data_IF_052649357737
#
_entry.id   IF_052649357737
#
_cell.length_a   1.000
_cell.length_b   1.000
_cell.length_c   1.000
_cell.angle_alpha   90.00
_cell.angle_beta   90.00
_cell.angle_gamma   90.00
#
_symmetry.space_group_name_H-M   'P 1'
#
loop_
_entity.id
_entity.type
_entity.pdbx_description
1 polymer ?
#
# COMPACT_ATOMS: atom_id res chain seq x y z
N UNK A 1 -21.65 59.21 1.23
CA UNK A 1 -20.53 59.48 0.24
C UNK A 1 -19.33 58.81 1.38
N UNK A 2 -19.16 57.57 1.21
CA UNK A 2 -17.33 57.18 1.59
C UNK A 2 -16.45 56.25 0.43
N UNK A 3 -15.47 57.31 0.60
CA UNK A 3 -14.72 56.72 -0.82
C UNK A 3 -13.19 55.60 -0.50
N UNK A 4 -13.89 54.71 -0.51
CA UNK A 4 -13.29 53.40 -0.61
C UNK A 4 -11.51 53.79 -1.75
N UNK A 5 -10.77 53.93 -1.20
CA UNK A 5 -9.78 55.05 -2.68
C UNK A 5 -8.98 53.66 -2.68
N UNK A 6 -8.93 52.80 -3.47
CA UNK A 6 -8.06 51.68 -4.07
C UNK A 6 -6.81 52.11 -4.04
N UNK A 7 -5.65 51.44 -3.53
CA UNK A 7 -4.28 51.98 -3.63
C UNK A 7 -3.92 51.44 -4.46
N UNK A 8 -3.03 52.38 -6.14
CA UNK A 8 -2.68 51.32 -6.79
C UNK A 8 -1.44 50.51 -6.78
N UNK A 9 -1.31 49.77 -6.55
CA UNK A 9 0.19 48.62 -6.17
C UNK A 9 -0.33 47.00 -6.05
N UNK A 10 0.98 46.28 -6.62
CA UNK A 10 0.55 44.81 -6.23
C UNK A 10 0.03 43.89 -5.09
N UNK A 11 -1.29 43.59 -4.94
CA UNK A 11 -1.88 42.86 -3.91
C UNK A 11 -0.70 42.65 -2.76
N UNK A 12 -0.67 42.93 -1.58
CA UNK A 12 -0.36 43.12 -0.36
C UNK A 12 -0.53 41.02 -0.32
N UNK A 13 1.23 40.37 -0.31
CA UNK A 13 0.91 38.98 -0.19
C UNK A 13 0.30 38.06 0.40
N UNK A 14 -0.19 37.32 -0.06
CA UNK A 14 -1.77 36.65 0.55
C UNK A 14 -1.85 36.12 1.93
N UNK A 15 -0.73 36.27 2.75
CA UNK A 15 -1.37 36.71 4.62
C UNK A 15 -0.39 34.66 4.91
N UNK A 16 -0.41 33.89 3.43
CA UNK A 16 -0.67 32.39 3.83
C UNK A 16 0.16 31.79 4.99
N UNK A 17 0.04 31.70 6.19
CA UNK A 17 1.02 31.21 7.20
C UNK A 17 1.39 29.35 6.15
N UNK A 18 2.35 29.60 5.73
CA UNK A 18 3.54 28.58 5.25
C UNK A 18 3.82 27.37 6.32
N UNK A 19 4.33 28.24 7.32
CA UNK A 19 4.73 27.71 8.68
C UNK A 19 4.71 26.06 8.92
N UNK A 20 3.19 26.01 9.31
CA UNK A 20 3.16 24.85 9.24
C UNK A 20 3.63 23.33 8.16
N UNK A 21 3.06 24.22 6.65
CA UNK A 21 4.03 22.96 6.16
C UNK A 21 4.97 22.79 6.03
N UNK A 22 5.74 23.74 6.12
CA UNK A 22 7.59 23.64 6.38
C UNK A 22 8.20 22.81 7.08
N UNK A 23 7.20 22.74 8.52
CA UNK A 23 7.29 22.07 9.57
C UNK A 23 7.53 20.58 9.34
N UNK A 24 5.95 20.42 8.38
CA UNK A 24 5.94 18.63 8.10
C UNK A 24 6.74 18.54 7.17
N UNK A 25 7.47 19.22 6.02
CA UNK A 25 8.76 19.55 5.41
C UNK A 25 9.89 18.81 5.78
N UNK A 26 10.04 19.79 7.00
CA UNK A 26 11.43 19.16 7.81
C UNK A 26 11.41 17.64 8.67
N UNK A 27 9.84 17.54 9.30
CA UNK A 27 9.90 16.36 9.39
C UNK A 27 9.94 15.03 8.56
N UNK A 28 9.64 15.47 7.57
CA UNK A 28 9.44 14.09 6.37
C UNK A 28 10.96 13.95 5.81
N UNK A 29 11.92 14.78 5.84
CA UNK A 29 13.54 14.95 5.33
C UNK A 29 13.95 14.04 6.68
N UNK A 30 13.83 14.71 7.60
CA UNK A 30 14.68 14.23 8.87
C UNK A 30 13.97 12.67 9.19
N UNK A 31 12.57 11.89 8.86
CA UNK A 31 12.38 11.00 8.82
C UNK A 31 12.97 10.17 7.81
N UNK A 32 13.32 10.59 7.04
CA UNK A 32 13.80 9.84 5.09
C UNK A 32 15.14 10.71 4.48
N UNK A 33 16.15 10.89 4.66
CA UNK A 33 17.22 11.93 4.55
C UNK A 33 17.32 11.42 3.21
N UNK A 34 17.08 10.81 2.29
CA UNK A 34 17.19 10.53 1.42
C UNK A 34 16.07 11.25 0.44
N UNK A 35 15.09 12.02 1.03
CA UNK A 35 13.86 12.63 0.36
C UNK A 35 14.51 13.93 -0.36
N UNK A 36 13.95 14.47 -1.05
CA UNK A 36 14.61 16.04 -1.79
C UNK A 36 13.46 16.60 -1.30
N UNK A 37 13.93 18.03 -1.08
CA UNK A 37 12.87 18.72 0.14
C UNK A 37 11.75 19.36 -1.02
N UNK A 38 11.91 19.49 -2.55
CA UNK A 38 10.85 19.71 -3.49
C UNK A 38 9.71 18.37 -3.24
N UNK A 39 10.16 17.18 -3.72
CA UNK A 39 9.52 15.72 -3.03
C UNK A 39 8.63 16.20 -1.78
N UNK A 40 9.54 16.59 -0.81
CA UNK A 40 8.95 16.65 0.59
C UNK A 40 7.18 17.44 0.12
N UNK A 41 8.22 18.93 0.12
CA UNK A 41 7.44 20.13 -0.47
C UNK A 41 5.92 19.27 -1.07
N UNK A 42 5.85 18.30 -2.34
CA UNK A 42 4.89 18.50 -2.94
C UNK A 42 3.86 17.27 -2.08
N UNK A 43 4.32 16.42 -1.37
CA UNK A 43 3.59 15.73 -0.14
C UNK A 43 3.03 16.17 0.97
N UNK A 44 3.73 17.28 1.05
CA UNK A 44 3.25 18.18 2.09
C UNK A 44 1.91 18.64 1.71
N UNK A 45 1.57 18.88 0.37
CA UNK A 45 0.38 20.11 -0.25
C UNK A 45 -0.62 19.07 -0.38
N UNK A 46 -2.06 19.23 -0.52
CA UNK A 46 -3.22 18.78 -0.90
C UNK A 46 -3.49 18.74 -2.47
N UNK A 47 -2.88 19.93 -2.55
CA UNK A 47 -3.39 20.23 -4.19
C UNK A 47 -2.22 20.79 -4.86
N UNK A 48 -1.04 20.34 -5.30
CA UNK A 48 0.43 20.42 -5.83
C UNK A 48 0.83 21.38 -6.92
N UNK A 49 -0.23 22.61 -6.89
CA UNK A 49 0.06 23.83 -7.67
C UNK A 49 1.14 24.46 -7.61
N UNK A 50 1.71 24.87 -9.33
CA UNK A 50 2.99 25.47 -9.31
C UNK A 50 3.46 26.49 -8.74
N UNK A 51 2.45 27.47 -8.22
CA UNK A 51 3.05 28.99 -7.45
C UNK A 51 3.20 28.33 -6.13
N UNK A 52 2.23 27.78 -5.47
CA UNK A 52 1.96 27.05 -4.11
C UNK A 52 3.51 26.51 -4.41
N UNK A 53 3.91 25.45 -4.99
CA UNK A 53 5.25 24.78 -4.70
C UNK A 53 6.43 25.77 -5.04
N UNK A 54 6.21 26.81 -6.05
CA UNK A 54 7.39 28.21 -5.75
C UNK A 54 7.69 29.20 -4.52
N UNK A 55 6.26 29.15 -3.99
CA UNK A 55 6.82 30.26 -2.99
C UNK A 55 7.03 29.49 -1.51
N UNK A 56 6.55 28.16 -1.24
CA UNK A 56 7.12 26.74 -0.46
C UNK A 56 8.95 26.84 -0.71
N UNK A 57 9.40 26.43 -1.75
CA UNK A 57 10.18 26.95 -2.36
C UNK A 57 11.42 27.42 -1.86
N UNK A 58 10.96 29.16 -1.90
CA UNK A 58 11.20 30.29 -1.60
C UNK A 58 11.78 30.32 -0.16
N UNK A 59 10.34 30.03 0.83
CA UNK A 59 10.72 30.35 2.14
C UNK A 59 11.23 29.11 2.91
N UNK A 60 11.10 27.89 2.37
CA UNK A 60 11.95 27.00 2.41
C UNK A 60 13.76 26.89 2.09
N UNK A 61 14.09 27.52 1.36
CA UNK A 61 15.35 27.69 1.01
C UNK A 61 15.66 28.95 2.07
N UNK A 62 14.95 30.10 2.88
CA UNK A 62 15.38 31.01 3.24
C UNK A 62 15.20 30.55 4.80
N UNK A 63 14.33 29.63 5.24
CA UNK A 63 14.36 29.10 6.60
C UNK A 63 14.83 27.94 7.21
N UNK A 64 15.54 26.64 5.71
CA UNK A 64 15.77 25.24 5.76
C UNK A 64 16.74 24.81 7.31
N UNK A 65 17.31 25.67 7.48
CA UNK A 65 18.33 25.68 8.96
C UNK A 65 17.49 25.43 10.06
N UNK A 66 16.42 26.29 10.23
CA UNK A 66 16.09 26.48 11.62
C UNK A 66 15.01 25.35 11.50
N UNK A 67 14.12 24.85 10.43
CA UNK A 67 13.16 24.36 10.17
C UNK A 67 13.85 22.81 10.45
N UNK A 68 14.95 22.67 10.28
CA UNK A 68 15.83 21.19 10.15
C UNK A 68 16.14 21.25 11.87
N UNK A 69 16.57 22.39 12.25
CA UNK A 69 17.07 22.21 13.50
C UNK A 69 15.72 21.89 14.11
N UNK A 70 15.09 22.75 14.31
CA UNK A 70 13.73 22.26 15.15
C UNK A 70 12.99 21.19 14.93
N UNK A 71 13.17 20.49 13.66
CA UNK A 71 12.77 18.85 13.52
C UNK A 71 13.49 17.83 14.06
N UNK A 72 15.05 18.00 14.28
CA UNK A 72 16.08 17.21 15.02
C UNK A 72 15.10 17.37 15.94
N UNK A 73 15.33 18.59 16.73
CA UNK A 73 15.41 18.85 18.38
C UNK A 73 13.99 18.47 18.67
N UNK A 74 12.60 18.47 17.83
CA UNK A 74 11.50 17.82 18.41
C UNK A 74 11.79 15.81 17.98
N UNK A 75 12.49 15.72 17.12
CA UNK A 75 12.91 14.05 17.35
C UNK A 75 13.52 13.78 18.21
N UNK A 76 14.60 14.32 19.00
CA UNK A 76 15.46 14.32 19.91
C UNK A 76 14.61 14.45 21.64
N UNK A 77 14.05 15.07 21.15
CA UNK A 77 13.28 15.45 22.39
C UNK A 77 12.05 14.06 22.61
N UNK A 78 11.64 13.56 21.67
CA UNK A 78 11.05 12.32 21.18
C UNK A 78 11.83 10.73 21.69
N UNK A 79 12.57 11.15 21.17
CA UNK A 79 13.91 10.22 21.74
C UNK A 79 14.26 10.12 22.66
N UNK A 80 14.82 10.89 23.27
CA UNK A 80 14.78 11.15 24.66
C UNK A 80 14.12 10.50 25.87
N UNK A 81 14.51 9.29 25.96
CA UNK A 81 13.58 8.34 27.18
C UNK A 81 13.28 9.19 28.56
N UNK A 82 12.57 10.29 28.47
CA UNK A 82 12.35 11.12 29.67
C UNK A 82 12.15 10.20 31.05
N UNK A 83 13.14 9.97 31.46
CA UNK A 83 12.73 9.70 32.71
C UNK A 83 11.94 10.46 33.56
N UNK A 84 10.77 9.53 33.83
CA UNK A 84 9.39 10.23 34.23
C UNK A 84 9.58 10.33 35.70
N UNK A 85 9.47 11.70 36.25
CA UNK A 85 8.99 12.24 37.62
C UNK A 85 7.60 12.35 37.16
N UNK A 86 6.94 10.88 38.05
CA UNK A 86 5.34 11.01 38.25
C UNK A 86 4.63 12.40 38.99
N UNK A 87 3.39 12.47 37.90
CA UNK A 87 2.14 12.91 38.69
C UNK A 87 1.34 14.08 37.74
N UNK A 88 -0.31 13.50 38.11
CA UNK A 88 -0.57 12.62 38.66
C UNK A 88 -2.07 12.65 36.89
N UNK A 89 -1.41 11.11 36.72
CA UNK A 89 -2.75 10.95 35.91
C UNK A 89 -3.25 8.87 36.08
N UNK A 90 -4.31 8.93 36.54
CA UNK A 90 -4.67 7.62 37.48
C UNK A 90 -3.76 6.32 36.96
N UNK A 91 -3.46 6.04 37.88
CA UNK A 91 -2.20 4.78 37.22
C UNK A 91 -3.34 3.67 36.60
N UNK A 92 -4.56 3.36 36.85
CA UNK A 92 -5.26 2.26 36.76
C UNK A 92 -5.34 1.56 35.65
N UNK A 93 -5.61 2.39 34.58
CA UNK A 93 -5.95 1.98 33.04
C UNK A 93 -5.40 1.65 31.87
N UNK A 94 -3.72 2.55 32.35
CA UNK A 94 -2.43 2.21 31.24
C UNK A 94 -1.78 1.18 31.51
N UNK A 95 -1.82 0.59 32.86
CA UNK A 95 -1.17 -0.37 33.34
C UNK A 95 -1.82 -2.31 32.21
N UNK A 96 -3.65 -1.67 32.64
CA UNK A 96 -4.51 -2.73 31.95
C UNK A 96 -4.03 -3.09 31.01
N UNK A 97 -3.88 -2.26 29.68
CA UNK A 97 -4.02 -2.18 28.34
C UNK A 97 -2.25 -2.58 28.08
N UNK A 98 -1.28 -2.30 28.84
CA UNK A 98 0.04 -3.01 28.64
C UNK A 98 -0.09 -4.41 29.19
N UNK A 99 -0.68 -4.52 30.19
CA UNK A 99 -0.99 -5.88 30.84
C UNK A 99 -1.55 -6.73 29.99
N UNK A 100 -2.57 -6.09 29.85
CA UNK A 100 -3.64 -7.18 29.23
C UNK A 100 -2.51 -7.53 27.47
N UNK A 101 -1.94 -6.68 26.79
CA UNK A 101 -1.45 -7.08 25.68
C UNK A 101 -0.32 -8.17 26.19
N UNK A 102 0.51 -7.87 26.81
CA UNK A 102 1.65 -8.74 27.95
C UNK A 102 1.11 -10.30 27.86
N UNK A 103 -0.25 -10.08 28.73
CA UNK A 103 -0.90 -11.46 28.89
C UNK A 103 -1.71 -11.79 27.56
N UNK A 104 -2.16 -11.14 26.45
CA UNK A 104 -2.69 -12.03 25.19
C UNK A 104 -1.53 -12.20 24.52
N UNK A 105 0.05 -11.46 24.40
CA UNK A 105 0.98 -12.32 23.95
C UNK A 105 1.33 -13.66 24.86
N UNK A 106 1.26 -12.98 26.06
CA UNK A 106 2.04 -14.90 26.82
C UNK A 106 1.03 -15.87 27.00
N UNK A 107 -0.48 -15.55 26.66
CA UNK A 107 -1.73 -16.45 26.67
C UNK A 107 -1.12 -17.21 24.70
N UNK A 108 -1.03 -16.19 24.00
CA UNK A 108 -1.18 -16.68 22.64
C UNK A 108 0.64 -17.57 22.08
N UNK A 109 1.59 -16.96 22.95
CA UNK A 109 2.29 -17.43 22.58
C UNK A 109 3.07 -18.84 22.81
N UNK A 110 2.59 -19.69 23.72
CA UNK A 110 2.59 -20.76 23.73
C UNK A 110 2.09 -21.57 22.97
N UNK A 111 0.75 -21.74 22.25
CA UNK A 111 0.16 -22.18 21.03
C UNK A 111 0.69 -21.78 19.72
N UNK A 112 1.51 -20.38 19.27
CA UNK A 112 2.47 -19.92 18.39
C UNK A 112 3.67 -20.45 18.28
N UNK A 113 4.35 -20.78 19.58
CA UNK A 113 5.48 -21.81 19.42
C UNK A 113 5.17 -23.05 19.22
N UNK A 114 4.09 -23.76 19.99
CA UNK A 114 3.71 -25.31 19.50
C UNK A 114 4.01 -25.48 18.22
N UNK A 115 2.82 -24.30 17.63
CA UNK A 115 2.61 -24.48 16.20
C UNK A 115 3.98 -24.29 14.92
N UNK A 116 4.61 -23.34 15.37
CA UNK A 116 6.25 -23.00 14.82
C UNK A 116 7.03 -24.23 15.11
N UNK A 117 6.96 -24.89 16.21
CA UNK A 117 7.52 -26.35 16.62
C UNK A 117 7.04 -27.62 15.91
N UNK A 118 5.68 -27.65 15.64
CA UNK A 118 5.23 -28.77 14.43
C UNK A 118 5.61 -28.38 13.39
N UNK A 119 5.58 -27.06 12.41
CA UNK A 119 6.37 -26.65 11.41
C UNK A 119 7.44 -27.10 11.12
N UNK A 120 8.28 -26.62 12.07
CA UNK A 120 10.00 -26.81 12.22
C UNK A 120 9.76 -28.44 12.87
N UNK A 121 9.30 -29.40 12.76
CA UNK A 121 9.17 -30.60 13.65
C UNK A 121 10.07 -31.59 12.34
N UNK A 122 11.37 -32.50 12.76
CA UNK A 122 12.40 -33.05 11.79
C UNK A 122 10.98 -33.87 10.77
N UNK A 123 10.16 -34.30 11.17
CA UNK A 123 8.88 -34.71 10.10
C UNK A 123 8.51 -33.62 9.30
N UNK A 124 8.11 -32.70 9.75
CA UNK A 124 7.06 -31.84 9.00
C UNK A 124 8.13 -31.31 7.81
N UNK A 125 9.93 -31.13 8.53
CA UNK A 125 10.77 -30.71 7.28
C UNK A 125 11.00 -31.87 6.56
N UNK A 126 11.12 -32.98 6.79
CA UNK A 126 11.37 -34.29 5.81
C UNK A 126 10.44 -34.35 4.54
N UNK A 127 9.34 -33.79 5.22
CA UNK A 127 8.18 -33.76 4.15
C UNK A 127 8.30 -32.60 3.15
N UNK A 128 8.61 -31.40 3.87
CA UNK A 128 8.66 -30.40 3.11
C UNK A 128 9.96 -30.84 1.86
N UNK A 129 10.70 -30.79 2.59
CA UNK A 129 11.93 -31.28 1.39
C UNK A 129 11.53 -32.61 0.46
N UNK A 130 10.67 -33.64 1.04
CA UNK A 130 10.36 -34.45 -0.19
C UNK A 130 9.47 -33.91 -1.06
N UNK A 131 8.83 -32.58 -0.90
CA UNK A 131 8.01 -31.79 -1.83
C UNK A 131 8.46 -31.33 -2.25
N UNK A 132 9.66 -30.45 -1.98
CA UNK A 132 10.42 -29.57 -2.70
C UNK A 132 11.50 -30.58 -3.73
N UNK A 133 12.11 -31.69 -3.20
CA UNK A 133 12.41 -32.79 -4.24
C UNK A 133 11.44 -33.11 -5.07
N UNK A 134 10.36 -33.19 -4.78
CA UNK A 134 9.27 -33.22 -6.10
C UNK A 134 8.97 -32.29 -7.01
N UNK A 135 8.88 -31.43 -6.85
CA UNK A 135 8.73 -29.60 -7.34
C UNK A 135 10.09 -29.57 -8.28
N UNK A 136 10.74 -29.98 -7.53
CA UNK A 136 12.29 -29.74 -8.20
C UNK A 136 13.11 -31.11 -9.34
N UNK A 137 11.80 -31.73 -9.19
CA UNK A 137 12.29 -32.92 -10.06
C UNK A 137 12.42 -32.63 -11.42
N UNK A 138 13.37 -33.37 -12.65
CA UNK A 138 13.65 -33.04 -13.35
C UNK A 138 12.14 -33.16 -14.49
N UNK A 139 11.46 -34.11 -13.95
CA UNK A 139 10.08 -33.99 -14.77
C UNK A 139 8.94 -33.08 -14.25
N UNK A 140 9.29 -32.83 -13.43
CA UNK A 140 8.14 -31.50 -12.98
C UNK A 140 8.86 -30.29 -13.50
N UNK A 141 10.53 -29.96 -13.41
CA UNK A 141 10.42 -28.51 -14.40
C UNK A 141 10.87 -28.95 -15.54
N UNK A 142 10.70 -29.62 -16.54
CA UNK A 142 9.96 -30.67 -17.61
C UNK A 142 8.73 -30.21 -18.24
N UNK A 143 7.92 -30.34 -17.31
CA UNK A 143 6.85 -30.01 -17.56
C UNK A 143 6.33 -28.24 -17.37
N UNK A 144 7.33 -27.77 -16.06
CA UNK A 144 7.14 -26.13 -16.06
C UNK A 144 7.47 -25.39 -16.69
N UNK A 145 8.82 -25.84 -17.47
CA UNK A 145 9.64 -24.84 -18.49
C UNK A 145 8.47 -24.90 -20.11
N UNK A 146 7.68 -26.56 -20.25
CA UNK A 146 6.96 -26.65 -20.94
C UNK A 146 6.00 -26.29 -21.22
N UNK A 147 5.31 -25.43 -19.81
CA UNK A 147 4.40 -24.59 -19.87
C UNK A 147 4.38 -23.13 -19.86
N UNK A 148 5.74 -22.53 -19.23
CA UNK A 148 6.15 -21.67 -19.64
C UNK A 148 6.46 -21.26 -20.95
N UNK A 149 7.06 -22.22 -22.23
CA UNK A 149 7.50 -22.11 -23.08
C UNK A 149 6.90 -20.50 -23.78
N UNK A 150 7.59 -20.43 -24.32
CA UNK A 150 6.63 -19.05 -24.86
C UNK A 150 5.67 -19.77 -26.19
N UNK A 151 5.94 -20.66 -26.94
CA UNK A 151 4.70 -20.98 -27.56
C UNK A 151 3.50 -21.41 -26.77
N UNK A 152 3.51 -22.13 -25.57
CA UNK A 152 2.64 -22.31 -24.66
C UNK A 152 2.01 -20.53 -24.06
N UNK A 153 2.52 -19.72 -23.88
CA UNK A 153 2.18 -18.56 -23.04
C UNK A 153 1.41 -17.49 -24.51
N UNK A 154 2.14 -17.96 -25.78
CA UNK A 154 1.22 -17.38 -26.95
C UNK A 154 0.12 -17.98 -27.07
N UNK A 155 0.14 -19.44 -26.93
CA UNK A 155 -1.00 -20.07 -27.60
C UNK A 155 -2.26 -19.33 -25.45
N UNK A 156 -1.96 -19.34 -24.87
CA UNK A 156 -2.66 -18.82 -23.66
C UNK A 156 -2.90 -17.33 -23.57
N UNK A 157 -2.11 -16.25 -24.37
CA UNK A 157 -2.48 -14.53 -24.46
C UNK A 157 -3.58 -14.71 -25.46
N UNK A 158 -3.36 -15.70 -26.29
CA UNK A 158 -4.69 -15.93 -27.39
C UNK A 158 -5.63 -16.24 -27.02
N UNK A 159 -5.99 -17.29 -26.07
CA UNK A 159 -6.90 -17.59 -25.66
C UNK A 159 -7.46 -16.17 -24.44
N UNK A 160 -7.07 -16.11 -24.12
CA UNK A 160 -6.88 -15.10 -23.12
C UNK A 160 -7.16 -13.71 -23.93
N UNK A 161 -7.11 -13.63 -24.89
CA UNK A 161 -7.07 -12.15 -25.61
C UNK A 161 -8.77 -11.36 -25.94
N UNK A 162 -8.76 -9.98 -25.72
CA UNK A 162 -9.72 -9.15 -25.69
C UNK A 162 -10.92 -10.08 -26.56
N UNK A 163 -10.81 -10.23 -28.01
CA UNK A 163 -11.65 -10.91 -28.68
C UNK A 163 -11.81 -12.38 -28.40
N UNK A 164 -11.54 -13.23 -27.84
CA UNK A 164 -11.45 -14.37 -27.84
C UNK A 164 -12.39 -14.78 -26.42
N UNK A 165 -11.92 -13.47 -25.18
CA UNK A 165 -13.10 -13.45 -24.31
C UNK A 165 -14.21 -12.67 -24.97
N UNK A 166 -14.20 -11.54 -25.87
CA UNK A 166 -15.94 -11.39 -26.04
C UNK A 166 -16.73 -12.25 -26.40
N UNK A 167 -15.86 -13.19 -27.85
CA UNK A 167 -16.34 -14.66 -28.12
C UNK A 167 -16.73 -15.55 -27.36
N UNK A 168 -16.16 -15.76 -26.30
CA UNK A 168 -16.64 -16.55 -24.87
C UNK A 168 -18.07 -16.02 -24.32
N UNK A 169 -17.60 -14.93 -24.20
CA UNK A 169 -18.82 -14.11 -23.56
C UNK A 169 -20.13 -13.67 -24.17
N UNK A 170 -20.42 -13.60 -25.48
CA UNK A 170 -21.52 -13.95 -26.43
C UNK A 170 -22.02 -15.43 -26.49
N UNK A 171 -20.80 -16.21 -26.70
CA UNK A 171 -21.09 -17.79 -26.65
C UNK A 171 -21.69 -18.27 -25.33
N UNK A 172 -21.53 -17.98 -24.44
CA UNK A 172 -22.02 -17.91 -22.40
C UNK A 172 -23.28 -16.57 -22.26
N UNK A 173 -23.72 -16.42 -23.29
CA UNK A 173 -24.42 -14.76 -23.05
C UNK A 173 -26.41 -16.01 -23.54
N UNK A 174 -27.29 -15.43 -22.02
CA UNK A 174 -28.45 -15.83 -22.21
C UNK A 174 -28.92 -16.16 -23.19
N UNK A 175 -29.33 -15.82 -24.71
CA UNK A 175 -29.40 -15.22 -25.53
C UNK A 175 -28.86 -16.72 -26.68
N UNK A 176 -27.22 -16.46 -26.72
CA UNK A 176 -27.17 -17.78 -27.18
C UNK A 176 -27.10 -18.89 -26.97
N UNK A 177 -27.35 -19.19 -25.45
CA UNK A 177 -28.13 -20.64 -24.60
C UNK A 177 -29.26 -20.54 -25.21
N UNK A 178 -30.01 -19.87 -24.84
CA UNK A 178 -31.63 -20.15 -25.37
C UNK A 178 -31.70 -20.72 -26.69
N UNK A 179 -30.78 -19.98 -27.59
CA UNK A 179 -30.73 -20.05 -28.86
C UNK A 179 -30.44 -21.69 -29.41
N UNK A 180 -29.40 -22.22 -28.46
CA UNK A 180 -28.96 -23.80 -28.68
C UNK A 180 -30.04 -24.48 -28.27
N UNK A 181 -30.72 -24.42 -26.49
CA UNK A 181 -31.69 -24.86 -26.57
C UNK A 181 -32.96 -25.15 -27.14
N UNK A 182 -33.03 -23.74 -27.45
CA UNK A 182 -34.03 -24.13 -28.96
C UNK A 182 -33.73 -24.64 -30.78
N UNK A 183 -32.37 -24.38 -30.95
CA UNK A 183 -31.97 -25.42 -31.88
C UNK A 183 -32.08 -26.92 -31.65
N UNK A 184 -31.34 -27.57 -30.30
CA UNK A 184 -31.63 -28.55 -29.69
C UNK A 184 -33.04 -29.40 -30.25
N UNK A 185 -34.07 -28.42 -29.49
CA UNK A 185 -35.45 -29.21 -29.16
C UNK A 185 -36.00 -28.95 -30.44
N UNK A 186 -35.62 -28.00 -31.71
CA UNK A 186 -36.18 -28.33 -33.07
C UNK A 186 -35.31 -29.18 -33.75
N UNK A 187 -33.98 -29.77 -33.54
CA UNK A 187 -33.07 -31.06 -34.15
C UNK A 187 -34.25 -32.12 -33.63
N UNK A 188 -34.43 -32.63 -32.82
CA UNK A 188 -35.12 -33.78 -31.80
C UNK A 188 -36.60 -33.32 -32.59
N UNK A 189 -37.37 -32.39 -33.12
CA UNK A 189 -38.64 -31.96 -33.77
C UNK A 189 -38.47 -32.83 -35.24
N UNK A 190 -37.16 -32.26 -35.25
CA UNK A 190 -37.04 -32.51 -36.85
C UNK A 190 -36.16 -34.00 -37.33
N UNK A 191 -35.89 -34.64 -36.33
CA UNK A 191 -34.98 -35.97 -36.34
C UNK A 191 -35.58 -37.29 -35.54
N UNK A 192 -36.78 -36.63 -35.26
CA UNK A 192 -37.70 -38.05 -35.38
C UNK A 192 -38.28 -38.66 -36.13
N UNK A 193 -37.92 -39.23 -37.17
CA UNK A 193 -38.25 -40.27 -37.83
C UNK A 193 -37.12 -41.17 -38.44
#
# INVERSE_FOLDING_TARGET
MNSNKRSRGRPVGTGLDDGPTLKKVADMIVANPSLRPTTAIRRALDKPEPSNIRRLQVKWKAGKAEYMAEAQARRAAASTPARRVSAPYSPRRGRNIVEAHRKMQEALGPGFRAAQEMMNSPGMRAAQEAARRYQESPAMRAIEEFRNSPTMRAIEELQNSPTMRAMRELQDSPMMRAAREMEKVQRLLKGGF
#
